data_IF_850599154983
#
_entry.id   IF_850599154983
#
_cell.length_a   1.000
_cell.length_b   1.000
_cell.length_c   1.000
_cell.angle_alpha   90.00
_cell.angle_beta   90.00
_cell.angle_gamma   90.00
#
_symmetry.space_group_name_H-M   'P 1'
#
loop_
_entity.id
_entity.type
_entity.pdbx_description
1 polymer ?
#
# COMPACT_ATOMS: atom_id res chain seq x y z
N UNK A 1 -22.69 11.11 -10.07
CA UNK A 1 -23.81 10.13 -10.91
C UNK A 1 -24.75 11.36 -11.59
N UNK A 2 -24.21 11.53 -12.88
CA UNK A 2 -24.94 12.61 -13.82
C UNK A 2 -26.12 12.45 -13.52
N UNK A 3 -26.72 10.86 -13.80
CA UNK A 3 -28.20 11.01 -13.81
C UNK A 3 -29.10 11.39 -12.72
N UNK A 4 -28.52 11.25 -11.61
CA UNK A 4 -29.03 11.52 -10.08
C UNK A 4 -28.66 13.02 -10.30
N UNK A 5 -27.90 13.75 -10.07
CA UNK A 5 -27.77 15.09 -10.24
C UNK A 5 -28.77 15.65 -11.08
N UNK A 6 -29.15 15.27 -12.29
CA UNK A 6 -30.23 15.99 -13.17
C UNK A 6 -31.89 15.71 -12.37
N UNK A 7 -31.63 14.25 -11.74
CA UNK A 7 -33.12 13.67 -11.69
C UNK A 7 -33.48 14.89 -9.98
N UNK A 8 -32.24 15.37 -9.20
CA UNK A 8 -32.88 15.95 -8.33
C UNK A 8 -32.36 17.67 -8.79
N UNK A 9 -32.34 17.65 -9.96
CA UNK A 9 -31.79 18.84 -10.34
C UNK A 9 -30.90 19.96 -9.73
N UNK A 10 -30.16 19.38 -9.42
CA UNK A 10 -28.82 19.81 -8.54
C UNK A 10 -28.17 21.01 -9.31
N UNK A 11 -27.86 22.37 -9.04
CA UNK A 11 -27.61 23.36 -9.16
C UNK A 11 -25.72 22.74 -9.73
N UNK A 12 -24.90 23.50 -10.77
CA UNK A 12 -23.45 23.73 -10.99
C UNK A 12 -22.76 24.13 -9.93
N UNK A 13 -23.13 24.98 -9.53
CA UNK A 13 -22.77 25.70 -8.46
C UNK A 13 -22.25 24.90 -7.65
N UNK A 14 -22.99 23.95 -7.13
CA UNK A 14 -23.02 22.94 -5.64
C UNK A 14 -21.92 22.20 -6.51
N UNK A 15 -21.74 21.48 -7.46
CA UNK A 15 -20.66 20.33 -7.81
C UNK A 15 -19.38 20.33 -7.05
N UNK A 16 -19.12 21.36 -6.50
CA UNK A 16 -17.53 21.52 -5.96
C UNK A 16 -18.10 21.14 -4.66
N UNK A 17 -18.96 21.01 -3.89
CA UNK A 17 -19.26 21.29 -2.58
C UNK A 17 -19.72 19.50 -2.43
N UNK A 18 -20.48 19.16 -3.80
CA UNK A 18 -20.31 17.47 -3.61
C UNK A 18 -19.17 16.59 -4.00
N UNK A 19 -18.18 17.16 -4.79
CA UNK A 19 -17.27 16.97 -4.96
C UNK A 19 -16.15 16.84 -3.20
N UNK A 20 -16.51 17.79 -2.55
CA UNK A 20 -15.61 17.53 -0.95
C UNK A 20 -16.40 17.00 -0.20
N UNK A 21 -17.62 15.88 -0.94
CA UNK A 21 -18.17 15.37 0.09
C UNK A 21 -19.58 15.84 0.88
N UNK A 22 -19.67 16.99 0.58
CA UNK A 22 -20.99 18.04 1.80
C UNK A 22 -21.95 18.04 0.85
N UNK A 23 -23.34 17.63 1.39
CA UNK A 23 -24.41 17.79 1.41
C UNK A 23 -25.02 18.85 0.80
N UNK A 24 -25.79 19.08 -0.32
CA UNK A 24 -26.51 20.08 -1.13
C UNK A 24 -28.14 20.47 -1.21
N UNK A 25 -28.70 21.16 -1.57
CA UNK A 25 -30.06 21.57 -1.61
C UNK A 25 -30.55 21.32 -3.09
N UNK A 26 -31.70 20.61 -3.04
CA UNK A 26 -32.39 20.93 -4.34
C UNK A 26 -32.76 22.44 -4.89
N UNK A 27 -33.56 22.05 -6.27
CA UNK A 27 -34.27 23.55 -6.48
C UNK A 27 -35.13 24.29 -5.77
N UNK A 28 -35.77 23.27 -4.55
CA UNK A 28 -37.06 23.60 -3.97
C UNK A 28 -36.70 23.39 -2.35
N UNK A 29 -35.29 23.61 -2.10
CA UNK A 29 -34.97 24.08 -1.05
C UNK A 29 -34.64 22.58 0.05
N UNK A 30 -34.72 21.63 -0.59
CA UNK A 30 -34.29 20.03 0.19
C UNK A 30 -33.74 19.54 0.60
N UNK A 31 -33.20 19.48 1.49
CA UNK A 31 -31.45 18.74 1.85
C UNK A 31 -31.22 17.45 0.90
N UNK A 32 -30.43 17.57 0.06
CA UNK A 32 -29.79 15.94 -0.71
C UNK A 32 -28.60 15.57 -0.27
N UNK A 33 -28.27 14.77 0.42
CA UNK A 33 -27.01 13.85 0.81
C UNK A 33 -26.27 13.54 -0.37
N UNK A 34 -24.88 14.04 0.17
CA UNK A 34 -23.95 13.54 -0.93
C UNK A 34 -24.04 12.41 -1.69
N UNK A 35 -23.53 11.28 -1.24
CA UNK A 35 -23.97 10.07 -1.14
C UNK A 35 -25.26 9.41 -1.93
N UNK A 36 -26.32 10.09 -1.87
CA UNK A 36 -27.45 9.51 -2.85
C UNK A 36 -27.32 10.68 -4.51
N UNK A 37 -26.52 11.14 -4.67
CA UNK A 37 -26.15 12.00 -6.08
C UNK A 37 -24.65 11.82 -6.04
N UNK A 38 -23.71 11.21 -5.51
CA UNK A 38 -22.26 11.01 -5.95
C UNK A 38 -21.99 9.50 -6.18
N UNK A 39 -21.08 9.39 -7.19
CA UNK A 39 -20.28 7.64 -7.24
C UNK A 39 -19.19 7.84 -6.17
N UNK A 40 -19.20 6.81 -5.41
CA UNK A 40 -18.08 6.92 -4.37
C UNK A 40 -16.79 6.70 -5.21
N UNK A 41 -15.65 7.37 -5.19
CA UNK A 41 -14.79 7.44 -5.92
C UNK A 41 -13.46 6.16 -5.08
N UNK A 42 -13.08 5.80 -6.54
CA UNK A 42 -11.71 4.44 -6.72
C UNK A 42 -11.47 5.14 -5.22
N UNK A 43 -11.04 3.92 -4.48
CA UNK A 43 -10.04 4.15 -3.35
C UNK A 43 -8.42 4.73 -4.49
N UNK A 44 -7.68 5.46 -3.75
CA UNK A 44 -6.69 5.55 -4.40
C UNK A 44 -5.47 4.63 -4.03
N UNK A 45 -5.03 3.94 -5.01
CA UNK A 45 -4.14 2.65 -4.58
C UNK A 45 -2.80 3.27 -3.88
N UNK A 46 -2.01 2.46 -3.01
CA UNK A 46 -1.03 3.24 -2.50
C UNK A 46 -0.24 2.60 -2.53
N UNK A 47 1.51 2.53 -2.78
CA UNK A 47 2.96 2.03 -3.02
C UNK A 47 3.55 2.53 -2.22
N UNK A 48 4.51 1.84 -1.48
CA UNK A 48 5.75 2.48 -1.32
C UNK A 48 6.97 1.24 -1.23
N UNK A 49 8.02 2.23 -1.50
CA UNK A 49 9.20 1.90 -2.02
C UNK A 49 10.45 1.72 -0.96
N UNK A 50 10.80 0.49 -0.45
CA UNK A 50 11.69 0.84 0.66
C UNK A 50 13.14 -0.56 0.19
N UNK A 51 14.13 0.60 -0.23
CA UNK A 51 15.10 -0.49 -0.94
C UNK A 51 16.50 0.53 -0.18
N UNK A 52 17.62 -0.58 -0.22
CA UNK A 52 18.71 -0.26 0.60
C UNK A 52 18.71 0.29 2.03
N UNK A 53 17.94 -0.18 2.84
CA UNK A 53 17.74 0.42 4.03
C UNK A 53 18.06 -0.81 5.20
N UNK A 54 18.50 -0.50 6.04
CA UNK A 54 18.62 -1.76 7.38
C UNK A 54 16.83 -1.58 8.26
N UNK A 55 17.03 -2.71 9.11
CA UNK A 55 15.98 -2.58 10.03
C UNK A 55 15.26 -1.55 10.45
N UNK A 56 14.64 -0.25 9.95
CA UNK A 56 14.45 0.98 10.48
C UNK A 56 12.55 1.28 10.90
N UNK A 57 12.76 1.08 12.19
CA UNK A 57 11.28 1.03 12.49
C UNK A 57 10.37 1.95 12.68
N UNK A 58 11.64 3.33 12.71
CA UNK A 58 10.72 5.29 12.82
C UNK A 58 10.03 4.98 10.73
N UNK A 59 10.26 4.04 9.99
CA UNK A 59 9.69 3.82 9.03
C UNK A 59 8.67 3.99 8.96
N UNK A 60 8.12 2.90 9.67
CA UNK A 60 6.64 2.14 9.90
C UNK A 60 5.57 3.21 9.57
N UNK A 61 5.30 4.17 10.49
CA UNK A 61 4.41 5.36 10.01
C UNK A 61 3.73 5.97 8.77
N UNK A 62 5.26 5.73 7.83
CA UNK A 62 5.13 6.83 6.54
C UNK A 62 4.45 5.70 5.60
N UNK A 63 5.02 4.23 5.87
CA UNK A 63 4.02 2.95 5.21
C UNK A 63 2.81 2.59 5.05
N UNK A 64 2.50 3.22 6.47
CA UNK A 64 1.15 2.98 7.10
C UNK A 64 0.13 2.21 6.14
N UNK A 65 -0.48 0.93 6.06
CA UNK A 65 -1.95 0.69 5.23
C UNK A 65 -1.46 0.76 3.54
N UNK A 66 -0.53 1.14 3.12
CA UNK A 66 -0.01 0.50 2.20
C UNK A 66 -0.77 -0.50 0.84
N UNK A 67 -1.05 -0.45 0.14
CA UNK A 67 -1.94 -1.49 -0.75
C UNK A 67 -0.71 -3.02 -1.11
N UNK A 68 0.53 -2.28 -1.60
CA UNK A 68 1.85 -3.08 -1.73
C UNK A 68 3.07 -2.16 -1.11
N UNK A 69 3.65 -2.97 -0.20
CA UNK A 69 4.88 -2.58 0.09
C UNK A 69 5.94 -3.29 -0.27
N UNK A 70 7.18 -2.68 -1.27
CA UNK A 70 8.01 -3.38 -1.84
C UNK A 70 8.97 -3.32 -0.22
N UNK A 71 10.07 -4.04 0.32
CA UNK A 71 10.82 -4.26 0.99
C UNK A 71 12.24 -4.94 0.43
N UNK A 72 13.18 -4.13 0.46
CA UNK A 72 14.28 -5.13 0.70
C UNK A 72 14.95 -6.22 1.12
N UNK A 73 15.11 -7.08 1.10
CA UNK A 73 15.80 -8.18 1.63
C UNK A 73 16.69 -9.35 1.11
N UNK A 74 18.13 -7.96 1.30
CA UNK A 74 19.06 -8.32 0.92
C UNK A 74 19.65 -9.94 1.72
N UNK A 75 19.37 -10.23 2.89
CA UNK A 75 19.59 -11.54 4.04
C UNK A 75 18.89 -12.03 3.90
N UNK A 76 19.14 -13.63 4.92
CA UNK A 76 18.21 -14.07 5.27
C UNK A 76 18.52 -14.00 6.97
N UNK A 77 17.80 -14.11 7.87
CA UNK A 77 17.64 -13.71 9.32
C UNK A 77 19.27 -14.72 10.07
N UNK A 78 19.47 -15.89 9.24
CA UNK A 78 20.87 -16.11 9.54
C UNK A 78 22.18 -15.58 9.74
N UNK A 79 21.75 -14.32 8.64
CA UNK A 79 23.17 -13.34 8.06
C UNK A 79 22.61 -12.32 9.16
N UNK A 80 22.20 -12.01 9.86
CA UNK A 80 21.50 -11.18 10.24
C UNK A 80 22.85 -10.14 10.54
N UNK A 81 24.09 -10.57 11.18
CA UNK A 81 25.01 -9.87 11.37
C UNK A 81 25.57 -9.24 10.01
N UNK A 82 25.93 -9.75 9.21
CA UNK A 82 26.34 -9.34 7.53
C UNK A 82 25.35 -8.05 7.36
N UNK A 83 23.85 -8.13 7.68
CA UNK A 83 22.76 -7.37 6.95
C UNK A 83 23.20 -6.15 7.96
N UNK A 84 23.31 -6.11 9.35
CA UNK A 84 23.55 -4.76 10.28
C UNK A 84 24.67 -4.22 9.77
N UNK A 85 25.66 -4.83 9.16
CA UNK A 85 26.95 -4.44 9.15
C UNK A 85 27.55 -3.41 7.44
N UNK A 86 26.61 -4.26 7.07
CA UNK A 86 26.01 -3.43 5.52
C UNK A 86 24.95 -2.66 5.28
N UNK A 87 23.73 -2.48 6.47
CA UNK A 87 23.32 -1.71 6.23
C UNK A 87 21.73 -2.15 5.36
N UNK A 88 21.55 -3.45 5.18
CA UNK A 88 20.94 -4.41 4.90
C UNK A 88 19.77 -4.87 5.91
N UNK A 89 18.40 -4.74 5.52
CA UNK A 89 17.57 -5.57 5.69
C UNK A 89 17.26 -7.32 5.70
N UNK A 90 16.79 -8.22 6.64
CA UNK A 90 16.59 -9.81 6.37
C UNK A 90 15.01 -10.10 5.84
N UNK A 91 15.02 -10.72 5.41
CA UNK A 91 13.48 -11.20 4.94
C UNK A 91 12.72 -11.24 5.70
N UNK A 92 12.99 -11.61 7.12
CA UNK A 92 12.10 -11.57 8.42
C UNK A 92 12.00 -10.22 8.87
N UNK A 93 13.09 -8.96 8.79
CA UNK A 93 12.59 -8.12 9.01
C UNK A 93 12.01 -6.80 8.35
N UNK A 94 11.83 -7.91 7.03
CA UNK A 94 11.20 -6.95 5.99
C UNK A 94 9.55 -7.24 6.27
N UNK A 95 9.41 -8.47 6.62
CA UNK A 95 8.12 -8.81 6.63
C UNK A 95 7.62 -8.28 8.50
N UNK A 96 8.45 -8.18 9.17
CA UNK A 96 8.28 -7.66 10.18
C UNK A 96 7.68 -5.68 10.56
N UNK A 97 8.65 -5.57 9.51
CA UNK A 97 7.71 -3.62 8.50
C UNK A 97 6.51 -4.15 8.11
N UNK A 98 6.27 -5.32 7.40
CA UNK A 98 5.01 -4.88 6.65
C UNK A 98 3.93 -5.52 7.28
N UNK A 99 4.01 -6.15 8.34
CA UNK A 99 3.11 -6.60 9.66
C UNK A 99 3.02 -5.57 10.23
N UNK A 100 3.99 -4.77 11.12
CA UNK A 100 3.39 -3.26 11.90
C UNK A 100 2.65 -2.07 10.97
N UNK A 101 3.11 -2.05 9.25
CA UNK A 101 2.74 -1.08 8.68
C UNK A 101 1.21 -1.63 8.66
N UNK A 102 0.99 -2.76 8.66
CA UNK A 102 -0.60 -3.32 8.19
C UNK A 102 -0.50 -3.61 6.63
N UNK A 103 0.63 -3.03 6.23
CA UNK A 103 0.54 -3.50 4.15
C UNK A 103 -0.06 -4.93 4.37
N UNK A 104 -1.20 -4.56 2.82
CA UNK A 104 -1.99 -5.56 2.47
C UNK A 104 -1.16 -6.69 1.64
N UNK A 105 0.00 -6.17 1.22
CA UNK A 105 1.05 -7.05 0.37
C UNK A 105 2.12 -6.79 0.52
N UNK A 106 3.48 -7.51 0.68
CA UNK A 106 4.96 -7.65 0.91
C UNK A 106 5.26 -8.00 -0.46
N UNK A 107 6.31 -6.76 -1.55
CA UNK A 107 6.93 -7.52 -2.38
C UNK A 107 8.51 -7.24 -2.16
N UNK A 108 8.87 -8.19 -1.83
CA UNK A 108 10.79 -8.49 -1.49
C UNK A 108 11.19 -8.59 -2.78
N UNK A 109 12.45 -8.15 -2.80
CA UNK A 109 13.85 -7.59 -3.73
C UNK A 109 14.96 -7.26 -3.25
N UNK A 110 15.88 -6.75 -3.98
CA UNK A 110 17.02 -6.49 -3.75
C UNK A 110 18.07 -8.17 -2.96
N UNK A 111 17.83 -8.72 -3.66
CA UNK A 111 18.39 -10.48 -2.84
C UNK A 111 19.97 -10.19 -2.98
N UNK A 112 20.37 -11.02 -2.44
CA UNK A 112 22.00 -11.20 -2.44
C UNK A 112 22.39 -11.99 -3.69
N UNK A 113 23.40 -11.58 -4.62
CA UNK A 113 23.71 -12.84 -5.38
C UNK A 113 24.43 -14.45 -5.13
N UNK A 114 24.66 -14.19 -3.28
CA UNK A 114 25.11 -15.27 -2.96
C UNK A 114 24.25 -16.56 -2.61
N UNK A 115 22.50 -16.24 -2.74
CA UNK A 115 21.44 -17.01 -2.89
C UNK A 115 21.06 -17.15 -3.95
N UNK A 116 21.49 -18.88 -4.44
CA UNK A 116 20.84 -19.14 -5.99
C UNK A 116 19.33 -19.68 -5.82
N UNK A 117 18.59 -19.92 -4.54
CA UNK A 117 17.58 -20.10 -3.95
C UNK A 117 16.81 -19.00 -3.74
N UNK A 118 15.90 -18.47 -4.38
CA UNK A 118 15.37 -17.22 -3.97
C UNK A 118 13.40 -17.70 -2.67
N UNK A 119 13.67 -18.41 -2.98
CA UNK A 119 11.99 -19.23 -2.54
C UNK A 119 12.00 -19.11 -0.57
N UNK A 120 13.97 -19.45 -0.49
CA UNK A 120 13.94 -19.36 1.39
C UNK A 120 13.73 -18.01 1.50
N UNK A 121 13.83 -17.09 0.83
CA UNK A 121 13.21 -15.65 1.33
C UNK A 121 11.85 -15.14 1.39
N UNK A 122 10.82 -15.91 0.62
CA UNK A 122 9.35 -16.22 0.74
C UNK A 122 9.27 -17.05 2.20
N UNK A 123 10.34 -17.80 1.80
CA UNK A 123 9.50 -19.16 2.95
C UNK A 123 9.61 -18.72 4.71
N UNK A 124 10.80 -17.58 4.60
CA UNK A 124 10.69 -16.93 5.64
C UNK A 124 10.18 -15.70 6.37
N UNK A 125 9.77 -15.22 5.15
CA UNK A 125 9.13 -14.01 5.25
C UNK A 125 7.83 -14.42 5.54
N UNK A 126 6.87 -15.19 5.20
CA UNK A 126 5.82 -15.75 5.68
C UNK A 126 5.71 -16.68 6.81
N UNK A 127 7.10 -16.87 7.70
CA UNK A 127 6.57 -16.84 9.51
C UNK A 127 6.05 -15.87 9.92
N UNK A 128 6.37 -14.70 9.27
CA UNK A 128 5.60 -13.24 10.31
C UNK A 128 4.34 -12.70 9.30
N UNK A 129 4.54 -13.11 8.17
CA UNK A 129 3.55 -12.08 7.60
C UNK A 129 3.15 -12.93 6.20
N UNK A 130 2.17 -13.37 5.85
CA UNK A 130 1.54 -14.18 5.01
C UNK A 130 1.27 -13.93 3.27
N UNK A 131 1.26 -12.46 3.32
CA UNK A 131 1.04 -12.08 1.92
C UNK A 131 2.21 -11.79 1.16
N UNK A 132 2.89 -12.48 0.93
CA UNK A 132 4.45 -12.42 0.32
C UNK A 132 4.73 -12.60 -1.07
N UNK A 133 5.22 -11.66 -1.79
CA UNK A 133 5.90 -12.12 -2.92
C UNK A 133 7.04 -11.36 -3.25
N UNK A 134 7.81 -12.64 -4.17
CA UNK A 134 8.88 -12.22 -4.26
C UNK A 134 9.65 -11.31 -5.59
N UNK A 135 9.97 -10.27 -5.56
CA UNK A 135 9.93 -9.28 -6.93
C UNK A 135 11.26 -9.65 -7.70
N UNK A 136 10.55 -10.71 -8.73
CA UNK A 136 11.60 -11.38 -9.59
C UNK A 136 11.64 -10.38 -10.73
N UNK A 137 12.86 -10.11 -11.57
CA UNK A 137 13.10 -9.54 -12.77
C UNK A 137 12.12 -10.03 -14.02
N UNK A 138 11.42 -8.86 -14.66
CA UNK A 138 10.41 -9.72 -16.02
C UNK A 138 9.02 -9.64 -15.31
N UNK A 139 8.75 -9.51 -14.07
CA UNK A 139 6.91 -9.64 -13.09
C UNK A 139 6.76 -8.02 -13.58
N UNK A 140 5.22 -7.86 -13.81
CA UNK A 140 4.66 -7.25 -13.08
C UNK A 140 3.93 -7.24 -12.31
N UNK A 141 3.58 -6.39 -11.64
CA UNK A 141 2.94 -6.50 -10.27
C UNK A 141 1.98 -5.03 -10.25
N UNK A 142 0.26 -5.83 -9.99
CA UNK A 142 -0.60 -4.91 -10.17
C UNK A 142 -0.59 -4.37 -8.21
N UNK A 143 -0.96 -3.17 -8.60
CA UNK A 143 -1.38 -2.34 -7.23
C UNK A 143 -3.12 -2.29 -6.96
#
# INVERSE_FOLDING_TARGET
>A
DLEKIKKYSIAKEDYKLLAQGQDVTDANGKKIKNSAVTIKGRQPHSYAFCSDTAYHLPMVPFVKNVELLYHEATFLEQDIQRANVTLHSTAKQAALIAKKAKAKQLLLGHFSSRYMDLTVFENEAKTVFENVTLALEGTTFKV
#
